data_IF_710807276583
#
_entry.id   IF_710807276583
#
_cell.length_a   1.000
_cell.length_b   1.000
_cell.length_c   1.000
_cell.angle_alpha   90.00
_cell.angle_beta   90.00
_cell.angle_gamma   90.00
#
_symmetry.space_group_name_H-M   'P 1'
#
loop_
_entity.id
_entity.type
_entity.pdbx_description
1 polymer ?
#
# COMPACT_ATOMS: atom_id res chain seq x y z
N UNK A 1 -24.56 7.74 16.46
CA UNK A 1 -24.25 8.87 16.03
C UNK A 1 -23.63 8.42 14.52
N UNK A 2 -23.19 8.64 13.14
CA UNK A 2 -22.64 8.42 11.88
C UNK A 2 -21.19 8.86 11.76
N UNK A 3 -20.68 8.39 11.91
CA UNK A 3 -18.88 9.36 11.86
C UNK A 3 -18.64 8.89 9.90
N UNK A 4 -18.35 10.22 9.58
CA UNK A 4 -17.81 9.71 8.22
C UNK A 4 -16.57 9.77 7.68
N UNK A 5 -16.14 9.12 6.83
CA UNK A 5 -14.82 9.30 6.46
C UNK A 5 -14.04 9.55 5.09
N UNK A 6 -15.32 9.93 4.25
CA UNK A 6 -14.98 10.48 3.27
C UNK A 6 -16.76 11.26 2.66
N UNK A 7 -16.48 12.58 1.94
CA UNK A 7 -17.34 13.38 0.88
C UNK A 7 -17.04 13.37 -0.07
N UNK A 8 -18.13 12.96 -1.27
CA UNK A 8 -17.83 13.61 -2.31
C UNK A 8 -17.97 14.96 -2.54
N UNK A 9 -17.59 15.42 -4.30
CA UNK A 9 -17.84 16.77 -4.50
C UNK A 9 -19.27 17.31 -4.67
N UNK A 10 -20.28 15.44 -5.04
CA UNK A 10 -21.61 15.61 -5.26
C UNK A 10 -22.39 15.74 -4.10
N UNK A 11 -21.76 15.56 -2.98
CA UNK A 11 -22.32 15.70 -1.70
C UNK A 11 -22.51 14.28 -0.87
N UNK A 12 -22.51 13.22 -1.60
CA UNK A 12 -22.22 11.72 -0.99
C UNK A 12 -21.21 11.38 -0.29
N UNK A 13 -22.03 10.93 0.89
CA UNK A 13 -20.93 10.92 2.27
C UNK A 13 -20.93 9.17 2.31
N UNK A 14 -19.41 8.89 2.72
CA UNK A 14 -19.37 7.53 2.93
C UNK A 14 -18.95 7.47 4.46
N UNK A 15 -20.03 6.51 5.09
CA UNK A 15 -19.25 6.11 6.72
C UNK A 15 -17.76 5.65 6.89
N UNK A 16 -17.27 5.59 7.82
CA UNK A 16 -16.30 5.10 8.20
C UNK A 16 -16.51 3.64 8.55
N UNK A 17 -17.46 3.15 8.24
CA UNK A 17 -17.86 1.47 8.72
C UNK A 17 -17.43 1.20 7.53
N UNK A 18 -18.78 1.75 6.35
CA UNK A 18 -18.63 1.27 5.27
C UNK A 18 -16.84 1.49 4.61
N UNK A 19 -16.33 2.45 4.90
CA UNK A 19 -14.80 2.34 4.45
C UNK A 19 -13.73 1.60 5.14
N UNK A 20 -13.97 1.39 6.06
CA UNK A 20 -12.94 0.15 7.15
C UNK A 20 -13.25 -1.03 6.78
N UNK A 21 -15.00 -1.68 5.93
CA UNK A 21 -14.95 -2.54 5.67
C UNK A 21 -14.77 -2.82 4.51
N UNK A 22 -14.83 -2.05 3.27
CA UNK A 22 -14.49 -1.86 2.29
C UNK A 22 -12.88 -2.27 1.92
N UNK A 23 -12.52 -1.54 2.09
CA UNK A 23 -10.64 -1.74 2.63
C UNK A 23 -10.33 -2.78 2.98
N UNK A 24 -10.80 -3.52 3.86
CA UNK A 24 -10.60 -4.82 4.79
C UNK A 24 -11.05 -6.05 4.08
N UNK A 25 -12.09 -6.13 2.91
CA UNK A 25 -12.33 -6.75 2.27
C UNK A 25 -11.58 -7.20 0.91
N UNK A 26 -10.46 -5.70 0.31
CA UNK A 26 -9.56 -5.56 -0.26
C UNK A 26 -8.12 -6.07 0.11
N UNK A 27 -8.00 -5.75 1.55
CA UNK A 27 -6.91 -5.16 1.54
C UNK A 27 -6.15 -7.69 2.22
N UNK A 28 -7.85 -7.71 2.73
CA UNK A 28 -7.53 -9.83 3.10
C UNK A 28 -7.35 -10.50 2.06
N UNK A 29 -8.44 -9.70 0.52
CA UNK A 29 -8.20 -10.73 -0.67
C UNK A 29 -6.67 -10.37 -0.79
N UNK A 30 -5.78 -9.09 -0.89
CA UNK A 30 -4.66 -9.34 -1.74
C UNK A 30 -3.66 -9.94 -0.82
N UNK A 31 -3.64 -9.94 0.22
CA UNK A 31 -2.54 -10.29 1.60
C UNK A 31 -2.92 -12.04 1.32
N UNK A 32 -4.61 -12.11 0.79
CA UNK A 32 -4.33 -14.03 1.39
C UNK A 32 -3.34 -14.66 0.06
N UNK A 33 -2.50 -13.77 -1.34
CA UNK A 33 -2.05 -14.14 -2.48
C UNK A 33 -0.27 -15.01 -1.41
N UNK A 34 -0.22 -14.17 -0.23
CA UNK A 34 1.14 -14.33 0.62
C UNK A 34 0.46 -15.45 1.79
N UNK A 35 -0.93 -15.57 2.24
CA UNK A 35 -1.01 -16.47 3.41
C UNK A 35 -1.20 -15.74 4.56
N UNK A 36 -1.50 -14.10 4.52
CA UNK A 36 -1.69 -13.07 5.84
C UNK A 36 -3.25 -12.80 5.53
N UNK A 37 -4.13 -12.97 5.07
CA UNK A 37 -5.51 -12.48 5.29
C UNK A 37 -6.07 -11.73 6.57
N UNK A 38 -5.51 -12.81 7.47
CA UNK A 38 -6.45 -12.47 8.50
C UNK A 38 -5.33 -10.75 9.08
N UNK A 39 -4.21 -10.63 9.06
CA UNK A 39 -3.79 -9.58 8.90
C UNK A 39 -4.06 -8.55 8.15
N UNK A 40 -4.14 -8.37 6.46
CA UNK A 40 -4.77 -8.30 5.62
C UNK A 40 -6.20 -7.44 6.22
N UNK A 41 -7.16 -8.17 6.52
CA UNK A 41 -7.87 -7.49 7.35
C UNK A 41 -7.81 -6.77 8.68
N UNK A 42 -7.21 -6.81 9.45
CA UNK A 42 -7.19 -6.27 10.55
C UNK A 42 -6.66 -5.00 10.25
N UNK A 43 -5.90 -4.94 9.95
CA UNK A 43 -4.72 -3.59 8.83
C UNK A 43 -6.05 -2.27 8.26
N UNK A 44 -6.81 -3.17 7.29
CA UNK A 44 -7.96 -2.47 6.73
C UNK A 44 -9.35 -1.98 7.24
N UNK A 45 -9.87 -2.57 8.50
CA UNK A 45 -10.40 -2.91 9.78
C UNK A 45 -9.96 -1.29 11.05
N UNK A 46 -8.92 -1.41 11.00
CA UNK A 46 -8.02 -0.54 11.71
C UNK A 46 -7.62 0.75 11.09
N UNK A 47 -7.09 1.44 9.79
CA UNK A 47 -5.94 2.04 9.29
C UNK A 47 -6.55 3.31 9.69
N UNK A 48 -8.27 3.80 9.77
CA UNK A 48 -8.65 4.55 9.62
C UNK A 48 -10.04 4.76 11.18
N UNK A 49 -9.50 4.19 11.82
CA UNK A 49 -10.84 4.17 13.32
C UNK A 49 -10.20 5.73 13.71
N UNK A 50 -9.21 6.40 13.65
CA UNK A 50 -9.31 7.74 14.32
C UNK A 50 -9.92 8.73 14.03
N UNK A 51 -10.84 8.44 12.59
CA UNK A 51 -12.04 8.85 11.70
C UNK A 51 -13.02 9.08 12.62
N UNK A 52 -13.15 7.89 13.94
CA UNK A 52 -14.25 8.36 14.53
C UNK A 52 -13.77 9.36 15.87
N UNK A 53 -12.93 10.47 15.98
CA UNK A 53 -12.80 11.07 16.73
C UNK A 53 -13.61 12.48 16.31
N UNK A 54 -13.90 13.60 17.36
CA UNK A 54 -15.00 14.30 17.50
C UNK A 54 -13.63 15.45 16.73
N UNK A 55 -12.79 15.61 16.10
CA UNK A 55 -12.03 16.56 15.92
C UNK A 55 -11.49 16.04 14.17
N UNK A 56 -11.74 15.03 14.10
CA UNK A 56 -11.75 14.56 12.67
C UNK A 56 -12.73 15.03 12.39
N UNK A 57 -14.21 14.51 12.40
CA UNK A 57 -15.62 15.12 12.23
C UNK A 57 -15.70 16.33 11.90
N UNK A 58 -14.77 17.42 12.96
CA UNK A 58 -14.92 18.93 12.94
C UNK A 58 -14.36 18.96 11.63
N UNK A 59 -13.38 18.55 11.38
CA UNK A 59 -11.78 18.88 10.11
C UNK A 59 -12.76 18.26 8.69
N UNK A 60 -13.98 17.20 9.34
CA UNK A 60 -14.54 17.29 7.37
C UNK A 60 -15.82 17.50 7.39
N UNK A 61 -15.83 18.53 8.44
CA UNK A 61 -17.65 18.58 8.12
C UNK A 61 -17.52 20.17 8.22
N UNK A 62 -16.31 21.05 8.70
CA UNK A 62 -16.23 22.06 8.82
C UNK A 62 -14.86 22.67 8.97
N UNK A 63 -14.45 22.24 7.84
CA UNK A 63 -13.15 22.50 7.56
C UNK A 63 -11.73 23.04 8.78
N UNK A 64 -11.69 22.42 9.80
CA UNK A 64 -10.90 22.14 11.03
C UNK A 64 -9.26 21.84 10.76
N UNK A 65 -8.67 21.51 11.41
CA UNK A 65 -6.81 21.73 11.41
C UNK A 65 -6.86 20.26 10.63
N UNK A 66 -5.56 20.07 10.37
CA UNK A 66 -5.20 18.48 9.86
C UNK A 66 -5.37 17.50 11.38
N UNK A 67 -6.12 16.67 11.06
CA UNK A 67 -5.58 15.64 12.56
C UNK A 67 -4.74 14.45 12.01
N UNK A 68 -3.94 13.91 12.80
CA UNK A 68 -3.97 12.46 13.05
C UNK A 68 -4.96 11.50 13.10
N UNK A 69 -5.31 11.08 11.96
CA UNK A 69 -6.20 9.96 12.45
C UNK A 69 -5.71 8.59 12.60
N UNK A 70 -4.14 8.15 11.67
CA UNK A 70 -3.73 6.94 11.53
C UNK A 70 -3.25 6.18 13.33
N UNK A 71 -2.65 6.76 13.99
CA UNK A 71 -1.99 6.57 15.03
C UNK A 71 -2.94 5.75 16.16
N UNK A 72 -4.29 6.23 15.66
CA UNK A 72 -5.25 5.32 16.40
C UNK A 72 -5.32 3.90 15.99
N UNK A 73 -5.43 3.61 15.06
CA UNK A 73 -5.37 2.32 14.25
C UNK A 73 -3.99 1.25 14.82
N UNK A 74 -3.07 2.44 14.39
CA UNK A 74 -1.84 1.83 14.71
C UNK A 74 -1.30 1.39 16.52
N UNK A 75 -1.69 1.96 17.28
CA UNK A 75 -1.85 1.43 18.71
C UNK A 75 -3.30 0.59 18.65
N UNK A 76 -4.01 0.67 18.11
CA UNK A 76 -5.29 -0.55 18.38
C UNK A 76 -4.08 -2.01 17.62
N UNK A 77 -3.84 -2.07 17.24
CA UNK A 77 -2.64 -2.93 16.23
C UNK A 77 -1.81 -3.43 17.03
N UNK A 78 -1.10 -2.78 17.69
CA UNK A 78 -0.07 -2.68 18.69
C UNK A 78 -0.55 -2.99 20.03
N UNK A 79 -1.73 -2.62 20.20
CA UNK A 79 -2.09 -3.64 21.32
C UNK A 79 -2.51 -5.20 21.20
N UNK A 80 -2.64 -5.19 20.25
CA UNK A 80 -2.79 -6.91 19.30
C UNK A 80 -2.30 -7.10 19.04
N UNK A 81 -0.47 -6.99 19.56
CA UNK A 81 0.55 -7.56 19.42
C UNK A 81 1.32 -7.51 18.21
N UNK A 82 0.72 -6.54 17.37
CA UNK A 82 0.74 -7.10 16.09
C UNK A 82 1.53 -5.56 15.24
N UNK A 83 3.02 -5.49 15.35
CA UNK A 83 3.77 -4.52 15.20
C UNK A 83 4.45 -4.03 13.87
N UNK A 84 3.95 -5.37 13.13
CA UNK A 84 4.29 -5.52 11.49
C UNK A 84 2.53 -4.90 11.19
N UNK A 85 1.65 -4.90 11.29
CA UNK A 85 0.11 -4.35 11.08
C UNK A 85 0.18 -2.81 11.67
N UNK A 86 0.89 -2.32 12.57
CA UNK A 86 0.83 -0.89 13.23
C UNK A 86 1.45 -0.27 12.69
N UNK A 87 3.02 -1.20 12.44
CA UNK A 87 3.84 0.04 11.23
C UNK A 87 3.15 0.50 9.99
N UNK A 88 2.40 -0.47 9.15
CA UNK A 88 1.37 -0.54 8.22
C UNK A 88 1.08 0.97 8.52
N UNK A 89 -0.17 0.50 9.02
CA UNK A 89 -1.55 1.73 9.56
C UNK A 89 -0.80 3.00 10.49
N UNK A 90 0.51 2.94 10.93
CA UNK A 90 1.34 4.27 11.01
C UNK A 90 1.41 4.83 9.90
N UNK A 91 1.93 4.35 8.76
CA UNK A 91 2.76 4.38 7.50
C UNK A 91 1.98 5.00 6.50
N UNK A 92 0.39 4.45 5.91
CA UNK A 92 -0.79 4.38 4.76
C UNK A 92 -0.47 5.91 4.39
N UNK A 93 -0.46 7.23 4.90
CA UNK A 93 -0.49 8.23 4.03
C UNK A 93 1.02 9.00 4.19
N UNK A 94 2.26 8.15 5.31
CA UNK A 94 3.01 9.04 4.65
C UNK A 94 4.35 7.72 4.62
N UNK A 95 4.26 6.53 4.38
CA UNK A 95 5.72 5.47 4.31
C UNK A 95 5.58 5.25 5.51
N UNK A 96 6.05 3.73 5.58
CA UNK A 96 7.04 3.18 6.46
C UNK A 96 7.28 3.72 7.09
N UNK A 97 7.65 3.72 8.85
CA UNK A 97 8.36 4.39 9.70
C UNK A 97 9.27 3.26 10.00
N UNK A 98 10.57 4.09 10.96
CA UNK A 98 11.38 3.49 11.66
C UNK A 98 10.68 3.21 12.56
N UNK A 99 11.32 1.80 12.82
CA UNK A 99 10.91 1.13 14.48
C UNK A 99 11.04 2.03 15.67
N UNK A 100 12.18 2.15 15.86
CA UNK A 100 12.87 3.11 16.89
C UNK A 100 12.93 2.01 17.84
N UNK A 101 13.02 2.96 19.01
CA UNK A 101 13.30 2.18 20.35
C UNK A 101 11.83 2.33 21.48
N UNK A 102 11.70 1.29 21.82
CA UNK A 102 10.23 1.13 22.98
C UNK A 102 10.97 2.17 24.21
N UNK A 103 12.10 1.91 24.54
CA UNK A 103 12.52 2.32 25.98
C UNK A 103 12.93 3.80 25.80
N UNK A 104 13.86 4.50 24.47
CA UNK A 104 14.43 5.80 24.42
C UNK A 104 13.34 6.48 23.46
N UNK A 105 12.40 6.26 22.72
CA UNK A 105 11.63 7.09 22.16
C UNK A 105 10.58 8.05 22.82
N UNK A 106 10.38 9.48 22.82
CA UNK A 106 9.34 10.08 23.38
C UNK A 106 8.65 10.08 22.63
N UNK A 107 7.38 10.37 22.74
CA UNK A 107 6.01 10.94 22.83
C UNK A 107 5.82 11.60 21.31
N UNK A 108 5.96 11.56 20.00
CA UNK A 108 5.91 12.36 19.31
C UNK A 108 7.31 11.98 18.11
N UNK A 109 8.49 11.20 18.41
CA UNK A 109 9.47 10.92 17.70
C UNK A 109 8.80 10.52 16.33
N UNK A 110 9.28 10.64 15.74
CA UNK A 110 9.07 10.17 14.07
C UNK A 110 9.37 8.85 13.68
N UNK A 111 9.20 8.04 14.86
CA UNK A 111 9.33 6.49 14.88
C UNK A 111 8.13 5.65 15.59
N UNK A 112 7.93 4.71 14.75
CA UNK A 112 6.28 3.67 15.64
C UNK A 112 6.40 3.94 16.90
N UNK A 113 7.51 3.48 17.41
CA UNK A 113 7.49 3.47 19.10
C UNK A 113 7.35 5.03 19.78
N UNK A 114 7.37 6.08 18.63
CA UNK A 114 7.20 7.57 19.25
C UNK A 114 5.74 7.54 18.95
N UNK A 115 5.50 7.02 17.99
CA UNK A 115 4.11 7.23 17.57
C UNK A 115 2.66 6.79 17.97
N UNK A 116 2.83 5.49 19.20
CA UNK A 116 2.01 4.76 19.77
C UNK A 116 2.14 5.50 20.90
N UNK A 117 3.60 6.51 21.38
CA UNK A 117 3.16 6.85 23.09
C UNK A 117 2.29 8.42 22.98
N UNK A 118 2.24 8.76 21.91
CA UNK A 118 1.09 9.81 21.67
C UNK A 118 -0.12 9.60 22.45
N UNK A 119 -0.02 10.66 22.71
CA UNK A 119 -1.67 10.89 23.33
C UNK A 119 -3.06 10.70 22.25
N UNK A 120 -3.93 9.95 22.31
CA UNK A 120 -4.99 9.97 21.62
C UNK A 120 -6.49 10.81 22.22
N UNK A 121 -7.45 11.00 21.59
CA UNK A 121 -8.53 10.84 21.72
C UNK A 121 -9.29 10.25 22.20
N UNK A 122 -10.44 10.27 24.07
CA UNK A 122 -10.74 9.58 24.46
C UNK A 122 -11.77 8.79 23.70
N UNK A 123 -11.99 7.25 23.96
CA UNK A 123 -13.62 6.84 23.47
C UNK A 123 -13.65 6.62 21.71
N UNK A 124 -12.40 6.97 20.99
CA UNK A 124 -12.42 6.58 19.52
C UNK A 124 -13.35 4.83 19.38
N UNK A 125 -12.10 4.38 19.82
CA UNK A 125 -12.23 2.42 19.53
C UNK A 125 -14.03 1.95 20.33
N UNK A 126 -14.75 2.72 21.28
CA UNK A 126 -15.91 2.85 21.66
C UNK A 126 -16.76 3.23 20.56
N UNK A 127 -16.70 4.34 20.01
CA UNK A 127 -17.22 5.20 18.34
C UNK A 127 -17.28 4.10 17.44
N UNK A 128 -16.37 3.51 17.22
CA UNK A 128 -15.46 3.05 15.85
C UNK A 128 -16.59 1.55 16.04
N UNK A 129 -16.63 0.90 17.23
CA UNK A 129 -17.46 -0.36 17.37
C UNK A 129 -19.15 -0.12 17.67
N UNK A 130 -19.36 0.85 18.13
CA UNK A 130 -21.14 1.86 17.68
C UNK A 130 -21.14 1.69 16.42
N UNK A 131 -20.17 1.98 15.18
CA UNK A 131 -20.39 2.66 13.96
C UNK A 131 -20.77 0.91 13.14
N UNK A 132 -20.30 0.23 13.75
CA UNK A 132 -20.56 -1.51 13.18
C UNK A 132 -19.01 -1.80 12.75
N UNK A 133 -17.91 -1.18 13.23
CA UNK A 133 -16.57 -1.52 12.56
C UNK A 133 -16.02 -2.35 13.49
N UNK A 134 -15.87 -3.59 14.19
CA UNK A 134 -15.38 -3.88 15.49
C UNK A 134 -13.86 -4.87 14.69
N UNK A 135 -13.09 -4.96 15.45
CA UNK A 135 -11.53 -5.40 14.85
C UNK A 135 -11.91 -6.63 15.50
N UNK A 136 -11.14 -7.33 14.53
CA UNK A 136 -11.60 -9.12 14.38
C UNK A 136 -10.47 -9.70 15.56
N UNK A 137 -10.95 -10.67 16.41
CA UNK A 137 -9.98 -11.52 16.92
C UNK A 137 -8.73 -12.17 16.20
N UNK A 138 -7.44 -11.62 16.38
CA UNK A 138 -6.79 -12.99 15.49
C UNK A 138 -6.06 -14.12 16.55
N UNK A 139 -5.72 -15.11 15.89
CA UNK A 139 -4.59 -16.12 16.89
C UNK A 139 -3.40 -15.55 17.00
N UNK A 140 -2.86 -15.24 17.98
CA UNK A 140 -1.38 -14.96 18.33
C UNK A 140 -0.42 -15.77 17.42
N UNK A 141 0.30 -14.16 16.56
CA UNK A 141 1.29 -14.74 16.02
C UNK A 141 2.55 -15.70 16.19
N UNK A 142 3.13 -16.41 15.69
CA UNK A 142 4.68 -16.88 16.26
C UNK A 142 5.28 -15.70 15.36
N UNK A 143 6.18 -15.08 16.45
CA UNK A 143 7.20 -14.32 16.12
C UNK A 143 8.39 -14.67 14.62
N UNK A 144 8.04 -13.82 13.55
CA UNK A 144 9.34 -14.28 12.82
C UNK A 144 10.29 -13.74 13.55
N UNK A 145 11.71 -14.46 13.09
CA UNK A 145 13.03 -13.69 13.65
C UNK A 145 13.79 -13.44 12.72
N UNK A 146 13.26 -13.49 11.55
CA UNK A 146 14.13 -13.75 10.54
C UNK A 146 14.16 -12.13 9.75
N UNK A 147 14.75 -11.42 10.38
CA UNK A 147 14.60 -9.60 9.90
C UNK A 147 14.52 -9.24 8.40
N UNK A 148 15.00 -9.92 7.66
CA UNK A 148 14.49 -10.11 6.31
C UNK A 148 13.75 -10.41 5.67
N UNK A 149 12.53 -11.53 6.43
CA UNK A 149 11.94 -11.86 5.61
C UNK A 149 10.82 -11.20 6.41
N UNK A 150 11.00 -10.51 7.70
CA UNK A 150 9.70 -9.81 8.46
C UNK A 150 9.55 -8.20 7.63
N UNK A 151 10.65 -7.89 7.17
CA UNK A 151 11.21 -6.42 6.67
C UNK A 151 10.26 -6.53 4.83
N UNK A 152 10.79 -7.86 5.01
CA UNK A 152 9.71 -7.53 3.28
C UNK A 152 8.13 -8.34 3.48
N UNK A 153 7.75 -8.96 4.05
CA UNK A 153 6.34 -8.91 4.71
C UNK A 153 5.73 -7.96 5.14
N UNK A 154 6.05 -7.28 6.11
CA UNK A 154 5.89 -6.24 6.00
C UNK A 154 5.52 -4.80 5.06
N UNK A 155 6.47 -5.37 4.37
CA UNK A 155 6.56 -3.77 2.80
C UNK A 155 5.24 -4.69 1.78
N UNK A 156 4.86 -6.15 1.65
CA UNK A 156 4.05 -6.44 1.11
C UNK A 156 2.83 -6.40 2.03
N UNK A 157 2.09 -6.57 3.64
CA UNK A 157 1.02 -5.85 3.61
C UNK A 157 0.77 -4.35 3.69
N UNK A 158 1.52 -3.21 3.55
CA UNK A 158 2.08 -2.01 3.58
C UNK A 158 1.19 -1.77 2.03
N UNK A 159 1.86 -2.35 0.68
CA UNK A 159 1.27 -2.63 -0.23
C UNK A 159 -0.01 -2.69 -0.64
N UNK A 160 -0.59 -3.84 0.10
CA UNK A 160 -2.51 -4.31 0.23
C UNK A 160 -3.10 -3.52 1.01
N UNK A 161 -2.80 -2.87 2.06
CA UNK A 161 -3.19 -1.77 2.37
C UNK A 161 -3.76 -0.53 2.33
N UNK A 162 -2.31 -0.06 1.16
CA UNK A 162 -2.39 1.10 0.52
C UNK A 162 -3.24 1.10 -0.80
N UNK A 163 -3.30 -0.05 -1.47
CA UNK A 163 -4.09 -0.33 -2.77
C UNK A 163 -5.40 -0.67 -2.03
N UNK A 164 -5.66 -1.51 -0.91
CA UNK A 164 -6.98 -1.30 -0.77
C UNK A 164 -7.73 -0.05 -0.22
N UNK A 165 -6.80 0.58 0.64
CA UNK A 165 -7.69 1.81 0.66
C UNK A 165 -7.98 3.13 -0.22
N UNK A 166 -6.81 2.90 -1.23
CA UNK A 166 -6.91 4.15 -2.70
C UNK A 166 -8.16 3.03 -3.25
N UNK A 167 -8.50 1.97 -3.35
CA UNK A 167 -9.59 1.45 -4.50
C UNK A 167 -10.62 1.92 -3.74
N UNK A 168 -10.81 1.40 -2.41
CA UNK A 168 -12.22 1.82 -1.79
C UNK A 168 -12.10 3.22 -2.01
N UNK A 169 -11.72 4.35 -1.76
CA UNK A 169 -12.05 5.29 -2.08
C UNK A 169 -12.50 5.91 -3.25
N UNK A 170 -11.45 5.31 -4.38
CA UNK A 170 -11.35 5.70 -5.66
C UNK A 170 -13.03 5.06 -6.13
N UNK A 171 -13.46 4.18 -5.65
CA UNK A 171 -14.79 3.64 -5.90
C UNK A 171 -15.93 4.33 -5.30
N UNK A 172 -15.66 4.90 -4.01
CA UNK A 172 -16.73 5.96 -3.44
C UNK A 172 -16.55 7.35 -4.24
N UNK A 173 -15.73 7.37 -4.84
CA UNK A 173 -16.00 8.72 -5.27
C UNK A 173 -16.05 8.94 -6.49
N UNK A 174 -15.49 7.76 -7.47
CA UNK A 174 -15.96 8.08 -8.87
C UNK A 174 -16.62 6.96 -9.23
N UNK A 175 -17.36 5.94 -8.92
CA UNK A 175 -18.08 5.01 -9.13
C UNK A 175 -16.60 3.56 -9.46
N UNK A 176 -17.70 2.86 -9.52
CA UNK A 176 -16.62 1.41 -10.47
C UNK A 176 -16.00 1.91 -11.50
N UNK A 177 -14.68 1.41 -11.51
CA UNK A 177 -13.50 2.16 -12.95
C UNK A 177 -13.71 0.38 -12.73
N UNK A 178 -13.44 0.34 -14.45
CA UNK A 178 -13.48 -0.43 -15.46
C UNK A 178 -11.90 -1.03 -15.31
N UNK A 179 -11.75 -2.03 -14.74
CA UNK A 179 -10.08 -2.30 -14.84
C UNK A 179 -10.11 -3.72 -15.21
N UNK A 180 -9.07 -3.28 -16.42
CA UNK A 180 -8.67 -4.47 -17.61
C UNK A 180 -9.44 -4.20 -18.78
N UNK A 181 -9.45 -5.04 -19.38
CA UNK A 181 -9.53 -4.97 -20.96
C UNK A 181 -8.43 -4.43 -21.93
N UNK A 182 -6.95 -4.92 -21.26
CA UNK A 182 -5.95 -4.52 -21.54
C UNK A 182 -5.55 -5.58 -22.50
N UNK A 183 -4.79 -5.73 -23.71
CA UNK A 183 -4.00 -6.65 -24.89
C UNK A 183 -3.50 -7.61 -23.69
N UNK A 184 -3.33 -8.71 -24.07
CA UNK A 184 -2.58 -9.49 -23.64
C UNK A 184 -1.42 -9.55 -24.10
N UNK A 185 -0.32 -10.73 -22.87
CA UNK A 185 1.07 -9.91 -23.09
C UNK A 185 1.72 -10.20 -24.58
N UNK A 186 1.32 -11.40 -25.49
CA UNK A 186 1.82 -11.71 -26.24
C UNK A 186 1.36 -10.39 -27.56
N UNK A 187 0.19 -9.98 -27.95
CA UNK A 187 -0.15 -8.99 -28.24
C UNK A 187 0.57 -7.59 -27.99
N UNK A 188 0.93 -7.09 -26.72
CA UNK A 188 2.06 -6.26 -26.38
C UNK A 188 3.60 -6.22 -26.53
N UNK A 189 3.59 -7.55 -26.66
CA UNK A 189 5.39 -7.78 -27.21
C UNK A 189 5.18 -7.91 -28.27
N UNK A 190 4.04 -8.47 -29.05
CA UNK A 190 4.60 -7.56 -30.58
C UNK A 190 4.60 -6.75 -30.89
N UNK A 191 3.76 -5.78 -30.19
CA UNK A 191 3.67 -3.71 -30.72
C UNK A 191 5.24 -3.54 -30.12
N UNK A 192 5.36 -3.90 -29.05
CA UNK A 192 7.29 -4.27 -28.79
C UNK A 192 7.78 -3.84 -29.66
N UNK A 193 8.23 -5.03 -30.18
CA UNK A 193 8.84 -5.86 -31.41
C UNK A 193 8.65 -4.74 -32.54
N UNK A 194 7.73 -4.54 -32.83
CA UNK A 194 7.46 -3.69 -34.17
C UNK A 194 7.72 -2.17 -33.89
N UNK A 195 8.00 -1.87 -32.99
CA UNK A 195 8.34 -0.42 -32.31
C UNK A 195 9.43 -0.35 -32.46
N UNK A 196 10.27 -1.32 -31.84
CA UNK A 196 11.68 -1.69 -31.93
C UNK A 196 12.65 -1.73 -33.06
N UNK A 197 11.64 -2.51 -34.03
CA UNK A 197 12.42 -3.13 -35.17
C UNK A 197 13.43 -1.88 -36.48
N UNK A 198 12.86 -0.63 -35.93
CA UNK A 198 13.48 0.14 -37.13
C UNK A 198 15.14 0.21 -36.03
N UNK A 199 15.16 -0.11 -35.35
CA UNK A 199 16.45 0.46 -34.16
C UNK A 199 17.34 -0.70 -34.64
N UNK A 200 16.88 -1.58 -35.03
CA UNK A 200 17.84 -2.85 -34.69
C UNK A 200 18.81 -2.79 -36.43
N UNK A 201 18.64 -1.39 -37.13
CA UNK A 201 19.99 -1.36 -38.06
C UNK A 201 20.90 0.42 -37.24
N UNK A 202 21.28 0.08 -36.90
CA UNK A 202 22.12 1.46 -35.53
C UNK A 202 23.53 1.89 -37.03
N UNK A 203 23.24 3.31 -37.11
CA UNK A 203 23.92 4.26 -37.49
C UNK A 203 25.22 4.54 -37.13
N UNK A 204 24.81 4.43 -35.45
CA UNK A 204 25.49 5.01 -35.05
C UNK A 204 26.52 4.16 -33.84
N UNK A 205 27.66 4.48 -33.32
CA UNK A 205 28.58 3.35 -32.23
C UNK A 205 27.83 3.43 -31.26
N UNK A 206 27.20 4.35 -30.65
CA UNK A 206 25.93 4.61 -29.92
C UNK A 206 24.91 3.53 -29.46
N UNK A 207 23.96 3.99 -30.59
CA UNK A 207 22.80 3.14 -31.20
C UNK A 207 23.60 1.26 -31.25
N UNK A 208 24.58 1.12 -31.70
CA UNK A 208 25.31 -0.10 -31.89
C UNK A 208 25.18 -0.76 -30.18
N UNK A 209 25.87 -0.01 -29.58
CA UNK A 209 25.75 -0.68 -28.04
C UNK A 209 23.89 -0.79 -27.38
N UNK A 210 23.36 0.36 -27.26
CA UNK A 210 22.12 0.61 -27.02
C UNK A 210 21.31 -0.74 -28.12
N UNK A 211 21.68 -1.49 -29.25
CA UNK A 211 21.03 -2.36 -29.83
C UNK A 211 21.31 -4.10 -29.43
N UNK A 212 22.94 -3.83 -28.86
CA UNK A 212 24.11 -4.91 -28.25
C UNK A 212 22.54 -4.94 -26.55
N UNK A 213 22.57 -3.95 -25.75
CA UNK A 213 22.22 -4.46 -24.85
C UNK A 213 20.35 -4.41 -25.10
N UNK A 214 19.57 -4.24 -25.67
CA UNK A 214 18.15 -4.54 -25.97
C UNK A 214 18.50 -6.01 -26.11
N UNK A 215 19.21 -6.90 -27.44
CA UNK A 215 19.05 -7.74 -27.37
C UNK A 215 19.43 -9.14 -26.25
N UNK A 216 20.36 -8.17 -25.75
CA UNK A 216 20.92 -9.02 -24.36
C UNK A 216 19.39 -9.07 -23.24
N UNK A 217 18.47 -8.00 -23.38
CA UNK A 217 17.36 -7.83 -22.64
C UNK A 217 16.75 -9.08 -23.06
N UNK A 218 16.34 -8.72 -24.11
CA UNK A 218 15.13 -9.87 -24.99
C UNK A 218 15.46 -11.17 -24.52
N UNK A 219 16.91 -11.86 -25.10
CA UNK A 219 17.51 -13.02 -24.51
C UNK A 219 17.29 -13.13 -23.04
N UNK A 220 17.40 -12.45 -22.47
CA UNK A 220 17.23 -12.82 -20.84
C UNK A 220 15.82 -12.77 -20.28
N UNK A 221 14.83 -11.97 -21.32
CA UNK A 221 13.18 -12.71 -20.74
C UNK A 221 13.19 -14.61 -21.48
N UNK A 222 13.25 -14.40 -22.62
CA UNK A 222 13.71 -16.25 -22.60
C UNK A 222 13.81 -17.30 -21.25
N UNK A 223 14.41 -16.49 -20.15
CA UNK A 223 15.18 -17.06 -19.15
C UNK A 223 14.41 -18.00 -18.13
N UNK A 224 14.16 -18.70 -17.21
CA UNK A 224 13.53 -19.33 -16.01
C UNK A 224 12.92 -17.64 -14.84
N UNK A 225 11.91 -17.70 -14.72
CA UNK A 225 11.92 -16.66 -13.53
C UNK A 225 12.63 -16.81 -13.03
N UNK A 226 13.22 -15.67 -12.08
CA UNK A 226 13.84 -15.13 -11.65
C UNK A 226 14.35 -13.74 -11.14
N UNK A 227 15.48 -13.30 -10.43
CA UNK A 227 15.76 -12.01 -10.18
C UNK A 227 16.98 -11.58 -11.33
N UNK A 228 17.10 -10.71 -11.86
CA UNK A 228 17.69 -10.02 -13.04
C UNK A 228 18.25 -8.48 -12.57
N UNK A 229 19.41 -8.75 -12.64
CA UNK A 229 19.96 -7.13 -12.30
C UNK A 229 20.37 -6.59 -14.21
N UNK A 230 19.80 -4.95 -14.01
CA UNK A 230 20.40 -4.38 -14.84
C UNK A 230 20.99 -3.53 -14.89
N UNK A 231 22.33 -3.50 -15.54
CA UNK A 231 23.28 -2.13 -14.83
C UNK A 231 23.75 -1.42 -16.58
N UNK A 232 22.89 -0.36 -16.32
CA UNK A 232 23.15 0.33 -17.62
C UNK A 232 23.19 1.82 -17.39
N UNK A 233 24.74 2.39 -18.08
CA UNK A 233 24.82 4.03 -18.10
C UNK A 233 23.54 4.94 -18.08
N UNK A 234 23.37 5.72 -17.90
CA UNK A 234 22.20 7.46 -18.11
C UNK A 234 22.37 7.46 -19.76
N UNK A 235 21.19 7.13 -19.82
CA UNK A 235 21.08 7.29 -21.43
C UNK A 235 21.07 5.92 -22.30
N UNK A 236 21.05 5.09 -21.73
CA UNK A 236 21.36 3.34 -22.25
C UNK A 236 19.30 3.02 -22.70
N UNK A 237 18.82 3.88 -22.30
CA UNK A 237 17.62 3.06 -22.72
C UNK A 237 16.63 2.48 -21.93
N UNK A 238 16.96 2.48 -20.35
CA UNK A 238 16.61 1.45 -19.38
C UNK A 238 15.35 1.01 -19.29
N UNK A 239 14.16 1.93 -19.50
CA UNK A 239 12.85 1.72 -19.78
C UNK A 239 12.29 0.56 -20.89
N UNK A 240 13.45 0.94 -21.98
CA UNK A 240 12.84 -0.02 -23.03
C UNK A 240 13.24 -1.58 -22.93
N UNK A 241 14.78 -1.49 -22.49
CA UNK A 241 15.48 -2.72 -22.12
C UNK A 241 14.57 -3.67 -20.78
N UNK A 242 13.78 -2.90 -20.01
CA UNK A 242 13.32 -3.36 -19.12
C UNK A 242 12.05 -4.30 -19.38
N UNK A 243 11.24 -3.43 -20.36
CA UNK A 243 9.88 -4.05 -20.80
C UNK A 243 10.03 -5.05 -21.21
N UNK A 244 11.51 -5.28 -21.82
CA UNK A 244 11.87 -6.59 -23.27
C UNK A 244 12.35 -7.44 -22.37
N UNK A 245 12.38 -7.33 -20.97
CA UNK A 245 12.65 -8.51 -20.30
C UNK A 245 11.75 -9.53 -19.00
N UNK A 246 10.79 -8.93 -19.78
CA UNK A 246 9.14 -9.05 -18.77
C UNK A 246 8.43 -9.92 -19.96
N UNK A 247 8.64 -11.25 -20.20
CA UNK A 247 7.82 -11.84 -21.11
C UNK A 247 6.66 -12.88 -20.48
#
# INVERSE_FOLDING_TARGET
>A
MEYYAHISDDGRRQTVAEHLTGTAVLCRAFAGAFGAEAEGELMGLAHDIGKCTDSFQKRLLEDGPIVDHATAGAVACAQLLRTCAAACVAGHHSGLPDLGNPRTDRAGDATLYGRLKKGLEDRYLDRCGESGAALPQIPPETPERDLWKLSFRTRMLYSCLVDADFLDTERFMNGEQGRGGYDDLPTLLKRLEDYIAPWQNPKTELNRLRCKMLNACMDAGSKPKGIYTLTVPTGGGKTFLACNAVR
#
